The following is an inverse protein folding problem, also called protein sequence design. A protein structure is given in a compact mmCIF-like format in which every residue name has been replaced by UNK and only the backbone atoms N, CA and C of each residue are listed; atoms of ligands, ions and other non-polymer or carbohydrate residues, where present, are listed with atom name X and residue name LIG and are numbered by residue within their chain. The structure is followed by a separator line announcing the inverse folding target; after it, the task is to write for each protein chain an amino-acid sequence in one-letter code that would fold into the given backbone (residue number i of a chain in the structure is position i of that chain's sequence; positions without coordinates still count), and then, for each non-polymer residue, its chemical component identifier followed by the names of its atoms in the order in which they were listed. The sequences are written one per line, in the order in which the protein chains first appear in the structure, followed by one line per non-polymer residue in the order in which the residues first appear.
data_IF_549457538462
#
_entry.id   IF_549457538462
#
_cell.length_a   1.000
_cell.length_b   1.000
_cell.length_c   1.000
_cell.angle_alpha   90.00
_cell.angle_beta   90.00
_cell.angle_gamma   90.00
#
_symmetry.space_group_name_H-M   'P 1'
#
loop_
_entity.id
_entity.type
_entity.pdbx_description
1 polymer ?
#
# COMPACT_ATOMS: atom_id res chain seq x y z
N UNK A 1 -3.86 15.65 -8.68
CA UNK A 1 -4.26 16.04 -8.58
C UNK A 1 -5.08 17.09 -9.72
N UNK A 2 -6.26 18.15 -9.23
CA UNK A 2 -7.73 18.07 -10.26
C UNK A 2 -6.82 18.92 -11.24
N UNK A 3 -7.12 18.70 -12.91
CA UNK A 3 -6.89 19.78 -14.02
C UNK A 3 -8.44 20.75 -14.15
N UNK A 4 -8.27 21.35 -14.43
CA UNK A 4 -8.96 23.00 -15.11
C UNK A 4 -8.41 23.58 -16.04
N UNK A 5 -9.65 23.60 -16.63
CA UNK A 5 -9.34 24.26 -17.81
C UNK A 5 -10.11 25.41 -17.83
N UNK A 6 -8.93 26.77 -18.09
CA UNK A 6 -9.39 27.97 -18.17
C UNK A 6 -9.95 28.50 -19.47
N UNK A 7 -10.63 29.33 -19.46
CA UNK A 7 -10.96 30.21 -21.05
C UNK A 7 -10.93 31.47 -20.71
N UNK A 8 -10.11 32.39 -21.18
CA UNK A 8 -9.71 33.83 -21.01
C UNK A 8 -9.91 34.43 -22.81
N UNK A 9 -9.92 35.99 -22.84
CA UNK A 9 -9.37 36.96 -23.81
C UNK A 9 -8.68 37.59 -24.03
N UNK A 10 -7.61 37.78 -25.35
CA UNK A 10 -6.60 38.28 -24.82
C UNK A 10 -7.60 39.82 -25.45
N UNK A 11 -6.44 40.79 -26.03
CA UNK A 11 -6.86 42.23 -26.45
C UNK A 11 -7.56 42.43 -27.41
N UNK A 12 -7.94 41.38 -28.17
CA UNK A 12 -8.55 41.53 -29.59
C UNK A 12 -10.00 40.35 -29.52
N UNK A 13 -10.20 40.53 -28.11
CA UNK A 13 -11.02 39.12 -27.99
C UNK A 13 -10.98 38.20 -28.37
N UNK A 14 -10.14 37.89 -28.47
CA UNK A 14 -9.82 35.99 -28.95
C UNK A 14 -9.38 35.32 -27.80
N UNK A 15 -10.31 34.34 -28.30
CA UNK A 15 -10.00 33.08 -27.05
C UNK A 15 -9.06 32.11 -26.97
N UNK A 16 -8.32 32.57 -25.76
CA UNK A 16 -7.44 31.84 -24.99
C UNK A 16 -7.46 30.82 -24.55
N UNK A 17 -7.13 29.40 -24.34
CA UNK A 17 -7.45 28.38 -23.76
C UNK A 17 -6.04 27.62 -22.93
N UNK A 18 -6.48 27.53 -21.73
CA UNK A 18 -5.06 26.84 -20.94
C UNK A 18 -5.73 25.96 -19.96
N UNK A 19 -4.80 25.01 -19.69
CA UNK A 19 -5.31 23.77 -18.68
C UNK A 19 -4.05 24.02 -17.70
N UNK A 20 -4.70 24.20 -16.23
CA UNK A 20 -3.85 23.87 -15.34
C UNK A 20 -3.83 23.34 -14.28
N UNK A 21 -2.96 22.16 -13.49
CA UNK A 21 -3.41 21.43 -12.29
C UNK A 21 -3.10 21.99 -11.15
N UNK A 22 -3.91 21.48 -9.97
CA UNK A 22 -4.35 22.70 -8.56
C UNK A 22 -4.87 21.37 -7.38
N UNK A 23 -4.46 21.30 -6.28
CA UNK A 23 -4.87 20.75 -5.59
C UNK A 23 -6.96 20.84 -5.26
N UNK A 24 -6.72 22.28 -5.27
CA UNK A 24 -8.11 22.92 -4.82
C UNK A 24 -8.78 23.26 -6.18
N UNK A 25 -10.18 23.58 -5.81
CA UNK A 25 -10.65 25.23 -7.40
C UNK A 25 -10.40 26.14 -6.97
N UNK A 26 -10.07 26.58 -5.37
CA UNK A 26 -9.35 27.72 -4.64
C UNK A 26 -8.37 28.11 -5.02
N UNK A 27 -6.87 26.99 -5.08
CA UNK A 27 -5.87 27.56 -5.97
C UNK A 27 -5.36 27.27 -7.40
N UNK A 28 -6.37 26.89 -8.07
CA UNK A 28 -6.42 26.67 -9.45
C UNK A 28 -6.84 28.00 -10.09
N UNK A 29 -8.02 28.92 -9.52
CA UNK A 29 -8.56 29.68 -9.25
C UNK A 29 -7.41 31.56 -9.07
N UNK A 30 -6.74 31.36 -7.96
CA UNK A 30 -5.68 31.95 -7.85
C UNK A 30 -4.71 31.86 -9.05
N UNK A 31 -4.18 30.77 -9.18
CA UNK A 31 -3.05 30.67 -10.29
C UNK A 31 -3.40 30.86 -11.71
N UNK A 32 -4.91 30.76 -12.00
CA UNK A 32 -5.49 31.29 -12.83
C UNK A 32 -5.37 32.76 -13.53
N UNK A 33 -5.94 33.28 -11.88
CA UNK A 33 -5.99 34.86 -12.26
C UNK A 33 -4.69 35.76 -12.17
N UNK A 34 -3.79 34.88 -11.66
CA UNK A 34 -2.23 35.17 -11.88
C UNK A 34 -1.42 35.55 -13.40
N UNK A 35 -2.10 34.36 -14.05
CA UNK A 35 -1.63 34.22 -14.84
C UNK A 35 -2.59 35.12 -16.42
N UNK A 36 -3.64 35.41 -15.64
CA UNK A 36 -4.43 36.33 -16.57
C UNK A 36 -3.90 37.89 -16.52
N UNK A 37 -3.44 38.15 -15.20
CA UNK A 37 -2.85 39.36 -15.13
C UNK A 37 -1.26 39.55 -15.85
N UNK A 38 -0.89 38.60 -15.95
CA UNK A 38 0.66 38.70 -16.20
C UNK A 38 0.33 39.21 -18.21
N UNK A 39 -0.71 38.01 -18.10
CA UNK A 39 -0.68 38.08 -20.03
C UNK A 39 -1.93 38.78 -20.38
N UNK A 40 -2.84 40.08 -19.34
CA UNK A 40 -3.03 40.82 -19.65
C UNK A 40 -4.70 40.22 -20.41
N UNK A 41 -4.46 39.45 -19.99
CA UNK A 41 -6.18 38.14 -20.28
C UNK A 41 -7.15 38.52 -19.35
N UNK A 42 -7.87 38.82 -19.85
CA UNK A 42 -9.73 38.60 -19.38
C UNK A 42 -10.29 37.39 -19.19
N UNK A 43 -10.39 36.72 -17.62
CA UNK A 43 -10.99 35.79 -17.39
C UNK A 43 -12.00 35.41 -17.53
N UNK A 44 -12.75 34.39 -18.39
CA UNK A 44 -14.20 34.04 -18.76
C UNK A 44 -14.88 33.08 -17.68
N UNK A 45 -14.11 31.86 -17.61
CA UNK A 45 -14.58 31.13 -17.40
C UNK A 45 -13.57 29.70 -16.95
N UNK A 46 -13.49 28.48 -15.87
CA UNK A 46 -13.11 27.70 -15.26
C UNK A 46 -13.58 26.39 -15.57
N UNK A 47 -13.20 25.54 -16.39
CA UNK A 47 -13.70 23.75 -16.05
C UNK A 47 -13.15 23.67 -15.37
N UNK A 48 -13.31 22.79 -14.81
CA UNK A 48 -12.94 21.40 -13.74
C UNK A 48 -12.95 19.71 -14.47
N UNK A 49 -11.85 19.25 -14.58
CA UNK A 49 -11.96 17.67 -15.76
C UNK A 49 -13.43 16.82 -14.66
N UNK A 50 -13.72 16.03 -15.29
CA UNK A 50 -14.45 15.58 -14.47
C UNK A 50 -14.69 13.96 -15.77
N UNK A 51 -15.25 12.50 -14.44
CA UNK A 51 -15.96 11.57 -14.94
C UNK A 51 -16.61 11.58 -15.46
N UNK A 52 -16.78 11.07 -16.79
CA UNK A 52 -18.19 10.84 -17.46
C UNK A 52 -18.58 9.51 -17.56
N UNK A 53 -19.35 9.49 -17.52
CA UNK A 53 -20.21 7.55 -17.74
C UNK A 53 -20.89 7.37 -18.98
N UNK A 54 -20.67 7.26 -19.78
CA UNK A 54 -21.14 7.03 -21.17
C UNK A 54 -21.52 5.60 -21.72
N UNK A 55 -22.32 5.14 -22.63
CA UNK A 55 -23.18 4.34 -22.99
C UNK A 55 -23.16 4.26 -24.68
N UNK A 56 -22.86 3.59 -25.47
CA UNK A 56 -22.29 4.02 -27.10
C UNK A 56 -23.02 2.34 -27.68
N UNK A 57 -23.04 2.66 -28.30
CA UNK A 57 -22.64 1.38 -29.58
C UNK A 57 -21.92 1.22 -30.90
N UNK A 58 -21.36 0.34 -31.17
CA UNK A 58 -21.40 0.09 -32.66
C UNK A 58 -21.42 -0.25 -33.29
N UNK A 59 -22.25 -0.04 -34.48
CA UNK A 59 -23.33 -0.44 -35.39
C UNK A 59 -24.00 -1.04 -34.70
N UNK A 60 -24.57 -2.71 -34.47
CA UNK A 60 -25.26 -4.02 -33.90
C UNK A 60 -25.34 -4.23 -33.28
N UNK A 61 -23.63 -4.09 -32.54
CA UNK A 61 -23.30 -4.25 -31.25
C UNK A 61 -24.30 -4.19 -30.05
N UNK A 62 -24.22 -5.31 -28.74
CA UNK A 62 -24.38 -4.46 -27.49
C UNK A 62 -24.04 -3.19 -26.98
N UNK A 63 -24.21 -2.61 -26.39
CA UNK A 63 -24.03 -1.11 -26.02
C UNK A 63 -23.12 -1.24 -24.90
N UNK A 64 -22.14 -0.61 -25.09
CA UNK A 64 -20.90 -1.43 -24.31
C UNK A 64 -20.91 0.22 -23.23
N UNK A 65 -20.87 -0.01 -21.90
CA UNK A 65 -20.61 1.11 -20.66
C UNK A 65 -18.89 1.48 -21.12
N UNK A 66 -18.57 2.92 -20.50
CA UNK A 66 -17.22 2.97 -20.40
C UNK A 66 -17.31 4.46 -19.79
N UNK A 67 -16.01 5.06 -19.18
CA UNK A 67 -16.23 6.15 -18.62
C UNK A 67 -14.68 6.95 -19.27
N UNK A 68 -14.67 8.01 -19.05
CA UNK A 68 -13.67 9.14 -20.44
C UNK A 68 -14.03 10.71 -18.84
N UNK A 69 -12.87 10.94 -19.09
CA UNK A 69 -12.19 12.05 -18.68
C UNK A 69 -12.43 13.09 -19.33
N UNK A 70 -13.50 14.65 -19.39
CA UNK A 70 -13.36 15.96 -19.85
C UNK A 70 -13.92 16.46 -19.50
N UNK A 71 -13.71 17.85 -19.74
CA UNK A 71 -14.34 19.33 -19.17
C UNK A 71 -15.56 19.59 -19.15
N UNK A 72 -16.14 18.78 -20.41
CA UNK A 72 -17.61 18.66 -20.84
C UNK A 72 -18.07 17.91 -21.30
N UNK A 73 -19.55 17.44 -21.56
CA UNK A 73 -20.47 16.62 -21.90
C UNK A 73 -20.47 16.70 -23.03
N UNK A 74 -20.50 17.83 -23.73
CA UNK A 74 -20.06 17.64 -25.05
C UNK A 74 -18.66 17.61 -25.64
N UNK A 75 -17.73 17.60 -25.40
CA UNK A 75 -16.44 17.07 -25.84
C UNK A 75 -16.50 15.38 -25.99
N UNK A 76 -17.03 14.62 -25.05
CA UNK A 76 -16.86 13.50 -24.86
C UNK A 76 -17.95 12.85 -26.51
N UNK A 77 -19.19 13.53 -26.54
CA UNK A 77 -20.27 13.24 -27.08
C UNK A 77 -19.45 13.59 -28.66
N UNK A 78 -18.87 14.70 -28.72
CA UNK A 78 -18.04 14.78 -29.77
C UNK A 78 -16.82 13.87 -30.22
N UNK A 79 -16.01 13.57 -29.57
CA UNK A 79 -15.28 12.57 -29.75
C UNK A 79 -15.52 11.37 -29.91
N UNK A 80 -16.64 11.02 -29.72
CA UNK A 80 -17.33 9.60 -29.70
C UNK A 80 -17.81 9.54 -31.34
N UNK A 81 -19.01 10.61 -31.67
CA UNK A 81 -19.38 10.51 -32.67
C UNK A 81 -18.22 11.26 -33.68
N UNK A 82 -16.90 11.24 -33.52
CA UNK A 82 -15.51 11.55 -35.18
C UNK A 82 -15.22 9.88 -34.73
N UNK A 83 -15.71 8.87 -33.72
CA UNK A 83 -15.35 7.36 -33.84
C UNK A 83 -16.24 6.80 -34.42
N UNK A 84 -17.25 7.51 -35.34
CA UNK A 84 -18.63 6.53 -35.38
C UNK A 84 -19.76 6.15 -34.48
N UNK A 85 -19.60 6.24 -33.33
CA UNK A 85 -20.33 5.56 -32.21
C UNK A 85 -21.45 6.35 -32.12
N UNK A 86 -22.67 5.54 -31.68
CA UNK A 86 -23.59 5.95 -31.48
C UNK A 86 -24.29 5.86 -30.25
N UNK A 87 -23.60 7.43 -29.85
CA UNK A 87 -24.14 7.74 -27.73
C UNK A 87 -25.34 7.90 -27.73
N UNK A 88 -25.79 6.65 -26.76
CA UNK A 88 -27.02 6.44 -26.10
C UNK A 88 -27.04 7.14 -24.77
N UNK A 89 -26.31 7.48 -24.21
CA UNK A 89 -26.34 8.01 -22.56
C UNK A 89 -25.30 8.83 -22.34
N UNK A 90 -24.66 10.03 -21.87
CA UNK A 90 -24.00 10.69 -21.55
C UNK A 90 -24.00 11.35 -19.92
N UNK A 91 -23.62 10.62 -18.84
CA UNK A 91 -24.02 10.89 -17.69
C UNK A 91 -22.36 11.23 -16.42
N UNK A 92 -22.54 13.14 -16.17
CA UNK A 92 -21.79 12.73 -14.94
C UNK A 92 -21.61 11.90 -13.83
N UNK A 93 -20.48 11.26 -13.33
CA UNK A 93 -20.16 10.73 -12.03
C UNK A 93 -20.07 11.78 -11.04
N UNK A 94 -20.90 11.48 -10.11
CA UNK A 94 -20.64 12.18 -8.76
C UNK A 94 -19.47 12.14 -7.89
N UNK A 95 -19.65 10.96 -8.01
CA UNK A 95 -18.07 10.23 -6.73
C UNK A 95 -16.90 9.71 -8.06
N UNK A 96 -16.01 10.47 -8.07
CA UNK A 96 -14.76 10.22 -8.91
C UNK A 96 -13.91 9.61 -7.68
N UNK A 97 -13.86 8.38 -7.04
CA UNK A 97 -12.91 8.28 -6.40
C UNK A 97 -11.70 6.69 -7.14
N UNK A 98 -10.69 7.07 -7.64
CA UNK A 98 -9.49 7.00 -8.03
C UNK A 98 -9.13 5.90 -7.56
N UNK A 99 -9.34 4.70 -7.30
CA UNK A 99 -9.13 3.63 -6.73
C UNK A 99 -7.72 3.56 -7.27
N UNK A 100 -7.20 3.26 -6.01
CA UNK A 100 -5.43 3.30 -6.25
C UNK A 100 -5.28 1.49 -6.86
N UNK A 101 -4.58 1.19 -7.75
CA UNK A 101 -4.51 -0.36 -8.74
C UNK A 101 -3.58 -0.97 -7.47
N UNK A 102 -3.61 -2.49 -7.82
CA UNK A 102 -3.00 -3.08 -6.78
C UNK A 102 -1.44 -3.25 -6.95
N UNK A 103 -0.64 -3.01 -5.82
CA UNK A 103 0.37 -2.67 -6.12
C UNK A 103 1.49 -3.61 -7.60
N UNK A 104 1.10 -4.67 -7.32
CA UNK A 104 1.44 -5.74 -8.36
C UNK A 104 1.57 -5.55 -9.69
N UNK A 105 0.19 -4.48 -9.86
CA UNK A 105 -0.01 -4.28 -11.49
C UNK A 105 0.57 -3.20 -11.73
N UNK A 106 1.02 -2.35 -10.77
CA UNK A 106 1.98 -1.29 -11.45
C UNK A 106 3.09 -2.15 -11.36
N UNK A 107 3.90 -3.24 -10.81
CA UNK A 107 5.42 -4.08 -10.83
C UNK A 107 5.11 -4.29 -12.23
N UNK A 108 3.97 -5.35 -12.99
CA UNK A 108 3.78 -5.78 -14.21
C UNK A 108 3.78 -4.83 -15.07
N UNK A 109 3.29 -3.50 -14.82
CA UNK A 109 3.43 -2.57 -16.30
C UNK A 109 5.10 -1.89 -15.80
N UNK A 110 5.26 -1.49 -15.10
CA UNK A 110 6.79 -1.37 -14.82
C UNK A 110 8.24 -2.29 -15.99
N UNK A 111 7.90 -3.74 -15.53
CA UNK A 111 8.52 -4.84 -16.07
C UNK A 111 8.26 -5.21 -17.31
N UNK A 112 6.41 -5.46 -17.60
CA UNK A 112 6.46 -5.46 -18.97
C UNK A 112 7.09 -4.02 -20.02
N UNK A 113 7.32 -3.11 -19.61
CA UNK A 113 8.10 -1.66 -20.11
C UNK A 113 9.34 -2.24 -20.33
N UNK A 114 9.78 -2.68 -19.07
CA UNK A 114 11.45 -2.23 -19.45
C UNK A 114 11.72 -3.83 -20.63
N UNK A 115 10.94 -4.87 -20.80
CA UNK A 115 10.93 -5.87 -21.49
C UNK A 115 10.56 -5.74 -22.99
N UNK A 116 10.00 -5.06 -23.25
CA UNK A 116 9.00 -4.64 -24.66
C UNK A 116 10.70 -3.35 -25.04
N UNK A 117 10.54 -2.39 -24.12
CA UNK A 117 12.19 -1.37 -24.26
C UNK A 117 13.38 -2.76 -24.67
N UNK A 118 13.39 -3.68 -24.30
CA UNK A 118 14.97 -4.48 -24.56
C UNK A 118 14.55 -5.03 -26.07
N UNK A 119 13.66 -5.55 -26.18
CA UNK A 119 13.06 -5.57 -27.65
C UNK A 119 13.47 -4.71 -28.59
N UNK A 120 13.11 -3.51 -28.37
CA UNK A 120 13.71 -2.36 -29.38
C UNK A 120 12.38 -1.91 -29.67
N UNK A 121 11.28 -1.80 -28.77
CA UNK A 121 9.88 -1.20 -29.22
C UNK A 121 10.29 -0.11 -28.76
N UNK A 122 9.47 1.18 -29.51
CA UNK A 122 9.32 2.23 -29.28
C UNK A 122 8.30 2.55 -28.18
N UNK A 123 8.77 3.86 -27.26
CA UNK A 123 7.58 3.98 -26.09
C UNK A 123 6.33 4.39 -26.83
N UNK A 124 6.04 4.88 -27.37
CA UNK A 124 4.73 5.09 -28.41
C UNK A 124 4.18 4.03 -28.86
N UNK A 125 4.75 2.97 -29.11
CA UNK A 125 3.94 1.66 -29.38
C UNK A 125 3.25 0.50 -28.46
N UNK A 126 4.53 0.75 -26.72
CA UNK A 126 4.64 -0.11 -25.75
C UNK A 126 3.18 0.62 -24.95
N UNK A 127 3.30 2.10 -24.88
CA UNK A 127 1.64 2.72 -24.11
C UNK A 127 0.63 1.76 -24.34
N UNK A 128 -0.18 2.18 -25.78
CA UNK A 128 -0.89 1.73 -26.38
C UNK A 128 -1.43 0.35 -25.83
N UNK A 129 -0.21 -0.78 -26.13
CA UNK A 129 -0.02 -1.95 -26.19
C UNK A 129 -0.61 -2.58 -24.97
N UNK A 130 -0.08 -1.30 -24.05
CA UNK A 130 0.15 -2.00 -22.19
C UNK A 130 -1.28 -1.53 -22.01
N UNK A 131 -1.89 -0.37 -22.55
CA UNK A 131 -3.06 -0.37 -22.26
C UNK A 131 -4.31 -0.54 -22.19
N UNK A 132 -4.13 -1.01 -23.37
CA UNK A 132 -5.40 -2.38 -23.62
C UNK A 132 -5.29 -3.58 -22.90
N UNK A 133 -3.63 -3.80 -22.55
CA UNK A 133 -3.72 -5.17 -21.84
C UNK A 133 -3.96 -5.44 -19.83
N UNK A 134 -3.62 -4.43 -19.75
CA UNK A 134 -3.94 -3.75 -18.43
C UNK A 134 -5.54 -4.07 -17.96
N UNK A 135 -5.89 -4.86 -16.65
CA UNK A 135 -7.22 -5.15 -16.07
C UNK A 135 -7.24 -3.99 -15.41
N UNK A 136 -6.75 -3.16 -14.71
CA UNK A 136 -6.91 -2.47 -13.50
C UNK A 136 -7.62 -1.12 -14.38
N UNK A 137 -8.73 -0.64 -14.25
CA UNK A 137 -8.85 0.56 -14.87
C UNK A 137 -8.49 1.92 -14.64
N UNK A 138 -8.14 2.21 -13.28
CA UNK A 138 -7.16 3.65 -13.23
C UNK A 138 -5.89 3.32 -14.11
N UNK A 139 -5.31 2.04 -13.45
CA UNK A 139 -3.57 2.00 -14.35
C UNK A 139 -3.80 2.53 -15.54
N UNK A 140 -5.18 2.16 -16.55
CA UNK A 140 -4.72 1.70 -18.19
C UNK A 140 -5.49 3.34 -18.60
N UNK A 141 -6.11 4.12 -17.62
CA UNK A 141 -6.78 5.82 -17.92
C UNK A 141 -5.33 6.26 -17.01
N UNK A 142 -4.51 5.73 -16.57
CA UNK A 142 -3.32 6.91 -16.34
C UNK A 142 -2.46 6.21 -17.56
N UNK A 143 -1.83 4.90 -17.98
CA UNK A 143 -1.31 4.69 -19.26
C UNK A 143 -1.31 5.78 -20.45
N UNK A 144 -3.15 5.82 -20.65
CA UNK A 144 -3.39 6.43 -21.74
C UNK A 144 -3.05 7.97 -21.44
N UNK A 145 -3.53 8.69 -20.35
CA UNK A 145 -3.29 9.73 -20.05
C UNK A 145 -1.40 10.60 -20.23
N UNK A 146 -0.28 9.15 -19.56
CA UNK A 146 1.09 9.38 -19.93
C UNK A 146 1.02 9.18 -21.24
N UNK A 147 0.63 8.49 -22.16
CA UNK A 147 0.89 8.36 -23.63
C UNK A 147 0.69 9.69 -24.66
N UNK A 148 -0.95 10.05 -24.35
CA UNK A 148 -1.34 11.41 -25.01
C UNK A 148 -0.37 12.62 -24.40
N UNK A 149 0.12 13.00 -23.45
CA UNK A 149 1.07 13.61 -22.67
C UNK A 149 2.16 13.90 -23.08
N UNK A 150 2.80 12.77 -23.72
CA UNK A 150 4.34 12.50 -23.87
C UNK A 150 4.16 13.19 -25.65
N UNK A 151 3.26 12.07 -26.18
CA UNK A 151 2.49 12.72 -27.86
C UNK A 151 2.48 14.00 -27.82
N UNK A 152 2.08 14.80 -27.00
CA UNK A 152 1.55 16.01 -26.74
C UNK A 152 3.35 16.94 -26.67
N UNK A 153 4.61 16.31 -26.76
CA UNK A 153 5.49 16.52 -26.26
C UNK A 153 5.48 17.49 -24.88
N UNK A 154 5.19 17.08 -24.18
CA UNK A 154 5.36 17.35 -22.29
C UNK A 154 6.46 16.77 -21.84
N UNK A 155 7.56 17.40 -21.09
CA UNK A 155 8.39 16.69 -20.36
C UNK A 155 8.00 15.73 -19.60
N UNK A 156 8.63 14.81 -19.59
CA UNK A 156 7.99 13.15 -19.40
C UNK A 156 8.18 13.23 -17.35
N UNK A 157 9.24 14.09 -16.94
CA UNK A 157 9.63 14.16 -15.92
C UNK A 157 8.48 15.11 -14.93
N UNK A 158 7.19 16.00 -15.60
CA UNK A 158 6.67 16.39 -14.98
C UNK A 158 5.21 15.54 -15.57
N UNK A 159 4.89 14.73 -16.75
CA UNK A 159 4.24 13.56 -16.97
C UNK A 159 3.74 12.60 -15.65
N UNK A 160 5.15 12.07 -15.38
CA UNK A 160 5.09 11.01 -14.68
C UNK A 160 4.93 11.03 -13.10
N UNK A 161 5.51 12.77 -12.63
CA UNK A 161 5.09 13.28 -11.57
C UNK A 161 3.70 13.70 -11.20
N UNK A 162 2.97 14.22 -12.24
CA UNK A 162 1.16 14.35 -12.49
C UNK A 162 0.75 12.88 -11.70
N UNK A 163 1.22 11.13 -11.93
CA UNK A 163 0.93 10.54 -11.71
C UNK A 163 1.69 9.44 -10.36
N UNK A 164 2.23 10.50 -9.85
CA UNK A 164 3.38 9.85 -8.68
C UNK A 164 2.10 9.07 -7.36
N UNK A 165 0.76 9.61 -7.08
CA UNK A 165 -0.21 9.06 -6.47
C UNK A 165 -0.58 7.72 -6.69
N UNK A 166 -0.68 7.46 -8.02
CA UNK A 166 -1.01 5.75 -8.57
C UNK A 166 -0.06 5.08 -8.53
N UNK A 167 1.49 5.55 -9.10
CA UNK A 167 2.61 5.16 -9.24
C UNK A 167 3.86 4.64 -8.36
N UNK A 168 3.31 5.91 -7.53
CA UNK A 168 4.23 5.92 -6.57
C UNK A 168 5.53 7.15 -6.76
N UNK A 169 6.07 7.69 -5.56
CA UNK A 169 6.93 8.59 -6.05
C UNK A 169 8.34 8.28 -6.80
N UNK A 170 8.86 7.23 -5.81
CA UNK A 170 10.17 7.02 -6.70
C UNK A 170 10.14 6.26 -7.78
N UNK A 171 8.89 5.48 -8.68
CA UNK A 171 8.96 4.85 -9.56
C UNK A 171 8.49 6.02 -10.91
N UNK A 172 7.57 7.38 -10.00
CA UNK A 172 7.35 8.10 -11.07
C UNK A 172 8.63 8.74 -11.21
N UNK A 173 9.08 9.18 -10.72
CA UNK A 173 10.50 10.12 -10.72
C UNK A 173 11.49 8.80 -11.68
N UNK A 174 11.79 7.78 -11.30
CA UNK A 174 12.61 6.87 -12.35
C UNK A 174 12.20 7.03 -13.90
N UNK A 175 11.03 6.96 -14.19
CA UNK A 175 10.15 6.90 -15.01
C UNK A 175 10.36 8.29 -15.76
N UNK A 176 10.37 9.56 -14.96
CA UNK A 176 10.57 10.76 -15.28
C UNK A 176 12.25 10.68 -15.87
N UNK A 177 13.18 10.72 -15.31
CA UNK A 177 14.49 10.63 -15.39
C UNK A 177 14.68 9.78 -16.81
N UNK A 178 13.90 8.54 -16.71
CA UNK A 178 13.90 7.31 -18.22
C UNK A 178 13.72 8.15 -19.31
N UNK A 179 12.77 8.77 -19.15
CA UNK A 179 11.87 9.96 -20.73
C UNK A 179 13.06 10.98 -21.07
N UNK A 180 13.92 11.31 -20.10
CA UNK A 180 15.03 12.36 -20.70
C UNK A 180 16.34 11.87 -20.85
N UNK A 181 16.47 10.26 -20.42
CA UNK A 181 17.51 9.94 -20.74
C UNK A 181 17.73 8.91 -22.04
N UNK A 182 18.99 8.80 -22.24
CA UNK A 182 19.52 8.38 -23.18
C UNK A 182 19.27 6.72 -22.77
N UNK A 183 18.98 5.96 -22.18
CA UNK A 183 19.08 4.50 -21.35
C UNK A 183 17.84 4.43 -20.57
N UNK A 184 16.44 4.15 -21.33
CA UNK A 184 15.10 4.36 -20.95
C UNK A 184 15.15 2.76 -20.39
N UNK A 185 15.81 1.76 -21.15
CA UNK A 185 15.54 0.15 -20.50
C UNK A 185 16.71 0.09 -19.04
N UNK A 186 17.51 0.47 -19.46
CA UNK A 186 18.58 0.39 -18.03
C UNK A 186 17.35 0.27 -16.59
N UNK A 187 17.17 1.96 -17.11
CA UNK A 187 16.28 2.59 -15.85
C UNK A 187 14.85 2.01 -15.63
N UNK A 188 14.18 1.59 -16.60
CA UNK A 188 13.17 0.49 -16.30
C UNK A 188 13.02 -0.74 -15.91
N UNK A 189 14.56 -0.95 -16.45
CA UNK A 189 14.74 -2.47 -15.61
C UNK A 189 15.08 -2.39 -14.05
N UNK A 190 15.97 -0.94 -13.90
CA UNK A 190 16.37 -1.16 -12.59
C UNK A 190 15.40 -1.07 -11.71
N UNK A 191 14.21 0.06 -12.47
CA UNK A 191 12.75 0.13 -11.53
C UNK A 191 12.34 -0.93 -11.23
N UNK A 192 11.96 -1.85 -12.31
CA UNK A 192 11.38 -2.69 -12.10
C UNK A 192 11.96 -3.56 -10.96
N UNK A 193 13.29 -4.22 -11.34
CA UNK A 193 13.57 -4.98 -10.17
C UNK A 193 13.92 -4.86 -8.66
N UNK A 194 14.03 -3.18 -8.26
CA UNK A 194 13.49 -2.88 -7.68
C UNK A 194 12.05 -3.10 -6.52
N UNK A 195 10.75 -2.63 -7.71
CA UNK A 195 9.78 -2.92 -7.28
C UNK A 195 9.40 -4.48 -6.81
N UNK A 196 10.00 -5.28 -7.88
CA UNK A 196 9.64 -6.70 -7.57
C UNK A 196 9.94 -6.83 -6.47
N UNK A 197 11.00 -7.11 -6.12
CA UNK A 197 11.89 -7.45 -4.98
C UNK A 197 10.89 -6.64 -3.94
N UNK A 198 10.70 -5.85 -3.71
CA UNK A 198 9.91 -5.35 -2.54
C UNK A 198 8.49 -6.09 -2.78
N UNK A 199 7.99 -5.72 -4.17
CA UNK A 199 7.06 -7.52 -3.98
C UNK A 199 7.00 -8.50 -3.00
N UNK A 200 7.94 -9.19 -3.64
CA UNK A 200 8.76 -10.46 -3.04
C UNK A 200 8.49 -10.37 -1.75
N UNK A 201 9.09 -8.95 -1.09
CA UNK A 201 9.19 -8.92 0.42
C UNK A 201 7.89 -8.79 0.76
N UNK A 202 6.97 -8.43 0.54
CA UNK A 202 5.65 -7.85 0.98
C UNK A 202 4.80 -9.30 1.21
N UNK A 203 5.15 -10.43 0.17
CA UNK A 203 4.09 -11.56 -0.49
C UNK A 203 4.87 -12.65 1.00
N UNK A 204 6.18 -12.71 0.79
CA UNK A 204 6.60 -13.21 1.83
C UNK A 204 6.15 -13.02 3.27
N UNK A 205 6.21 -11.48 3.57
CA UNK A 205 5.51 -11.17 5.00
C UNK A 205 4.53 -11.94 5.00
N UNK A 206 3.61 -11.71 4.17
CA UNK A 206 1.96 -11.77 4.14
C UNK A 206 1.98 -13.12 4.19
N UNK A 207 2.22 -14.02 3.62
CA UNK A 207 2.40 -15.61 3.41
C UNK A 207 2.99 -16.13 4.97
N UNK A 208 3.99 -15.92 5.44
CA UNK A 208 4.51 -15.85 6.72
C UNK A 208 3.09 -15.42 7.78
N UNK A 209 2.63 -14.21 7.80
CA UNK A 209 1.56 -14.62 9.23
C UNK A 209 -0.09 -15.01 8.71
N UNK A 210 0.12 -15.25 7.16
CA UNK A 210 -1.44 -15.99 6.93
C UNK A 210 -1.49 -17.56 7.67
N UNK A 211 -0.81 -18.34 8.17
CA UNK A 211 -0.38 -19.82 8.52
C UNK A 211 -0.74 -19.74 9.93
N UNK A 212 -0.03 -18.79 10.59
CA UNK A 212 -0.29 -18.61 11.89
C UNK A 212 -2.19 -18.57 12.03
N UNK A 213 -2.43 -16.73 11.19
CA UNK A 213 -3.72 -16.86 11.61
C UNK A 213 -5.06 -17.68 10.93
N UNK A 214 -4.57 -18.61 10.05
CA UNK A 214 -5.64 -19.61 9.76
C UNK A 214 -5.73 -20.61 10.78
N UNK A 215 -3.98 -21.11 11.67
CA UNK A 215 -4.40 -21.86 12.64
C UNK A 215 -5.02 -21.58 14.11
N UNK A 216 -4.59 -20.09 14.46
CA UNK A 216 -5.40 -19.34 15.51
C UNK A 216 -6.65 -19.64 15.31
N UNK A 217 -7.31 -19.56 14.15
CA UNK A 217 -8.77 -19.32 13.89
C UNK A 217 -9.26 -20.49 14.05
N UNK A 218 -9.17 -21.70 13.43
CA UNK A 218 -9.54 -22.73 13.85
C UNK A 218 -9.04 -23.18 15.12
N UNK A 219 -8.39 -22.85 15.89
CA UNK A 219 -7.91 -22.81 17.72
C UNK A 219 -9.14 -22.87 17.95
N UNK A 220 -9.18 -21.48 18.22
CA UNK A 220 -10.46 -20.44 18.34
C UNK A 220 -11.86 -21.24 18.44
N UNK A 221 -12.10 -21.81 16.84
CA UNK A 221 -13.19 -22.42 16.48
C UNK A 221 -13.78 -23.74 17.46
N UNK A 222 -12.44 -24.32 17.72
CA UNK A 222 -12.53 -25.93 18.13
C UNK A 222 -12.85 -25.39 19.87
N UNK A 223 -12.17 -24.37 20.51
CA UNK A 223 -12.51 -24.30 21.82
C UNK A 223 -14.21 -23.78 21.96
N UNK A 224 -13.92 -22.83 20.91
CA UNK A 224 -15.93 -22.38 21.15
C UNK A 224 -16.80 -23.74 20.61
N UNK A 225 -16.02 -24.52 20.17
CA UNK A 225 -17.09 -25.86 19.90
C UNK A 225 -17.07 -26.87 21.33
N UNK A 226 -16.03 -26.95 21.37
CA UNK A 226 -15.97 -27.60 23.00
C UNK A 226 -16.78 -27.06 23.96
N UNK A 227 -16.76 -26.05 24.33
CA UNK A 227 -17.17 -25.14 25.30
C UNK A 227 -18.63 -25.12 25.23
N UNK A 228 -18.95 -24.93 24.13
CA UNK A 228 -20.69 -24.34 23.41
C UNK A 228 -21.76 -25.93 23.45
N UNK A 229 -20.64 -27.13 22.77
CA UNK A 229 -20.94 -28.12 22.34
C UNK A 229 -20.75 -29.11 23.63
N UNK A 230 -19.61 -29.47 23.41
CA UNK A 230 -19.27 -30.92 24.12
C UNK A 230 -19.65 -30.77 25.46
N UNK A 231 -18.82 -29.70 25.71
CA UNK A 231 -19.16 -29.52 27.38
C UNK A 231 -19.98 -29.66 27.97
N UNK A 232 -21.27 -29.15 28.16
CA UNK A 232 -22.24 -29.07 28.14
C UNK A 232 -23.23 -30.83 28.11
N UNK A 233 -23.21 -31.20 26.96
CA UNK A 233 -23.29 -32.68 27.27
C UNK A 233 -22.80 -33.75 28.02
N UNK A 234 -21.61 -33.44 28.41
CA UNK A 234 -20.90 -33.82 29.42
C UNK A 234 -21.76 -33.45 30.86
N UNK A 235 -21.53 -32.30 31.13
CA UNK A 235 -22.34 -31.77 32.36
C UNK A 235 -23.70 -32.63 32.38
N UNK A 236 -24.53 -32.89 31.39
CA UNK A 236 -25.79 -33.11 31.52
C UNK A 236 -25.81 -34.50 31.89
N UNK A 237 -24.68 -35.13 31.94
CA UNK A 237 -24.60 -36.85 32.44
C UNK A 237 -24.13 -37.01 33.86
N UNK A 238 -23.46 -35.97 34.29
CA UNK A 238 -22.99 -35.60 35.97
C UNK A 238 -23.90 -35.71 36.90
N UNK A 239 -25.06 -34.52 36.53
CA UNK A 239 -26.09 -34.23 36.84
C UNK A 239 -27.39 -35.40 36.96
N UNK A 240 -27.45 -36.46 35.56
CA UNK A 240 -27.85 -37.61 35.56
C UNK A 240 -27.46 -38.69 36.42
N UNK A 241 -26.15 -38.99 37.22
CA UNK A 241 -26.09 -39.34 38.13
C UNK A 241 -25.91 -39.18 39.58
N UNK A 242 -26.28 -37.70 40.02
CA UNK A 242 -26.47 -37.36 41.31
C UNK A 242 -24.74 -36.81 41.50
N UNK A 243 -24.29 -36.32 40.86
CA UNK A 243 -22.62 -36.34 41.11
C UNK A 243 -22.94 -34.80 41.23
N UNK A 244 -22.01 -34.08 42.44
CA UNK A 244 -21.62 -32.93 42.39
C UNK A 244 -20.38 -32.34 41.10
N UNK A 245 -20.91 -31.23 40.36
CA UNK A 245 -20.05 -30.76 39.32
C UNK A 245 -18.74 -30.42 40.40
N UNK A 246 -17.51 -31.19 39.43
CA UNK A 246 -16.17 -30.11 40.16
C UNK A 246 -16.10 -28.72 40.15
N UNK A 247 -15.12 -27.94 40.76
CA UNK A 247 -15.42 -26.49 40.42
C UNK A 247 -14.68 -26.36 38.84
N UNK A 248 -13.71 -27.04 38.36
CA UNK A 248 -13.33 -26.51 36.90
C UNK A 248 -14.64 -26.76 36.69
N UNK A 249 -15.44 -28.01 36.12
CA UNK A 249 -16.29 -27.95 35.62
C UNK A 249 -17.56 -27.30 35.55
N UNK A 250 -17.78 -27.01 37.03
CA UNK A 250 -18.50 -25.81 36.99
C UNK A 250 -18.49 -24.84 36.77
N UNK A 251 -17.11 -24.12 36.39
CA UNK A 251 -17.06 -22.30 35.55
C UNK A 251 -17.07 -22.65 34.73
N UNK A 252 -17.07 -23.43 34.20
CA UNK A 252 -16.95 -24.00 32.32
C UNK A 252 -18.08 -23.91 31.97
N UNK A 253 -19.56 -24.51 33.12
CA UNK A 253 -20.34 -24.67 33.03
C UNK A 253 -21.57 -23.67 32.78
N UNK A 254 -20.77 -22.72 33.92
CA UNK A 254 -21.55 -21.24 33.98
C UNK A 254 -21.18 -20.46 32.35
N UNK A 255 -19.99 -20.53 31.97
CA UNK A 255 -19.24 -20.06 30.81
C UNK A 255 -20.21 -20.77 29.33
N UNK A 256 -20.40 -21.70 29.63
CA UNK A 256 -21.08 -22.66 28.22
C UNK A 256 -23.03 -22.26 28.62
N UNK A 257 -23.27 -21.79 29.44
CA UNK A 257 -24.77 -21.53 30.05
C UNK A 257 -24.56 -20.09 29.30
N UNK A 258 -24.06 -19.39 28.91
CA UNK A 258 -23.64 -17.71 28.39
C UNK A 258 -23.34 -17.77 26.92
N UNK A 259 -22.56 -19.20 27.11
CA UNK A 259 -22.24 -18.92 25.31
C UNK A 259 -23.40 -19.81 24.30
N UNK A 260 -24.18 -20.49 24.64
CA UNK A 260 -25.72 -20.92 24.41
C UNK A 260 -26.19 -20.01 23.91
N UNK A 261 -26.82 -19.32 25.06
CA UNK A 261 -27.85 -17.88 24.98
C UNK A 261 -27.81 -17.03 24.15
N UNK A 262 -26.14 -16.76 23.69
CA UNK A 262 -25.48 -16.21 22.84
C UNK A 262 -25.38 -16.19 21.57
N UNK A 263 -25.51 -17.88 21.17
CA UNK A 263 -24.86 -18.08 19.63
C UNK A 263 -24.68 -17.14 18.16
N UNK A 264 -25.82 -16.27 18.33
CA UNK A 264 -26.25 -15.69 17.32
C UNK A 264 -25.27 -14.25 17.80
N UNK A 265 -25.35 -13.62 18.92
CA UNK A 265 -24.78 -12.54 19.48
C UNK A 265 -23.03 -12.86 19.16
N UNK A 266 -22.37 -13.96 19.25
CA UNK A 266 -21.14 -14.69 19.58
C UNK A 266 -20.88 -14.89 17.72
N UNK A 267 -21.68 -15.18 17.14
CA UNK A 267 -20.97 -15.25 15.47
C UNK A 267 -21.39 -13.66 14.69
N UNK A 268 -22.18 -12.84 16.01
CA UNK A 268 -21.97 -11.48 15.01
C UNK A 268 -21.01 -10.47 15.73
N UNK A 269 -20.47 -11.13 17.18
CA UNK A 269 -19.34 -10.72 17.71
C UNK A 269 -18.10 -10.92 16.73
N UNK A 270 -18.08 -12.33 16.86
CA UNK A 270 -16.66 -12.42 15.73
C UNK A 270 -17.08 -11.76 14.52
N UNK A 271 -18.27 -12.00 13.91
CA UNK A 271 -17.67 -11.26 12.39
C UNK A 271 -17.83 -9.69 12.46
N UNK A 272 -18.05 -8.72 13.68
CA UNK A 272 -18.24 -7.41 13.93
C UNK A 272 -16.76 -7.45 14.55
N UNK A 273 -15.97 -8.39 14.97
CA UNK A 273 -14.70 -8.25 15.54
C UNK A 273 -13.42 -8.44 13.81
N UNK A 274 -13.81 -8.99 13.42
CA UNK A 274 -12.73 -9.39 12.03
C UNK A 274 -13.54 -8.31 11.09
N UNK A 275 -14.56 -7.73 11.18
CA UNK A 275 -14.95 -6.54 10.49
C UNK A 275 -14.14 -5.34 10.81
N UNK A 276 -14.47 -5.15 12.06
CA UNK A 276 -13.73 -3.95 12.56
C UNK A 276 -12.58 -3.46 12.80
N UNK A 277 -11.37 -4.88 12.86
CA UNK A 277 -10.43 -4.89 12.88
C UNK A 277 -9.82 -4.49 11.08
N UNK A 278 -10.87 -4.99 10.04
CA UNK A 278 -10.33 -5.05 9.21
C UNK A 278 -10.63 -3.75 8.48
N UNK A 279 -11.66 -2.96 8.99
CA UNK A 279 -11.83 -1.73 8.48
C UNK A 279 -11.01 -0.46 9.73
N UNK A 280 -11.08 -1.00 11.16
CA UNK A 280 -9.76 0.03 11.53
C UNK A 280 -8.40 -0.03 11.03
N UNK A 281 -7.58 -1.42 10.62
CA UNK A 281 -6.41 -1.33 9.86
C UNK A 281 -6.71 -0.59 8.60
N UNK A 282 -8.04 -0.30 7.89
CA UNK A 282 -7.58 0.06 6.78
C UNK A 282 -7.99 1.91 6.84
N UNK A 283 -8.27 2.36 7.99
CA UNK A 283 -8.60 3.62 8.11
C UNK A 283 -7.56 4.35 8.16
N UNK A 284 -7.20 5.56 8.21
CA UNK A 284 -6.31 6.50 8.62
C UNK A 284 -5.50 6.35 9.58
N UNK A 285 -6.51 6.58 11.02
CA UNK A 285 -6.09 6.25 12.44
C UNK A 285 -5.91 4.85 13.27
N UNK A 286 -6.34 4.24 12.34
CA UNK A 286 -5.38 2.74 12.18
C UNK A 286 -4.51 2.45 11.89
N UNK A 287 -3.82 2.84 10.79
CA UNK A 287 -3.09 2.74 10.25
C UNK A 287 -1.84 4.27 11.14
N UNK A 288 -2.28 4.83 11.69
CA UNK A 288 -1.19 5.81 12.41
C UNK A 288 -0.77 5.15 13.95
N UNK A 289 -2.18 4.34 14.11
CA UNK A 289 -2.03 3.68 15.39
C UNK A 289 -1.13 2.76 14.97
N UNK A 290 -1.27 1.17 13.97
CA UNK A 290 -0.28 0.60 13.81
C UNK A 290 1.17 1.28 13.64
N UNK A 291 1.50 2.33 13.07
CA UNK A 291 2.66 2.99 12.67
C UNK A 291 3.65 3.30 14.08
N UNK A 292 2.29 3.51 15.03
CA UNK A 292 3.24 3.50 16.51
C UNK A 292 3.50 2.50 17.34
N UNK A 293 2.64 1.53 17.00
CA UNK A 293 2.99 0.46 18.26
C UNK A 293 3.73 -0.42 17.28
N UNK A 294 3.82 -0.70 15.84
CA UNK A 294 4.94 -1.91 15.26
C UNK A 294 5.87 -1.45 15.73
N UNK A 295 6.56 -0.51 15.48
CA UNK A 295 8.16 -0.38 15.81
C UNK A 295 8.57 -0.39 17.46
N UNK A 296 7.60 -0.51 18.15
CA UNK A 296 7.81 -0.82 19.79
C UNK A 296 7.89 -2.48 20.08
N UNK A 297 7.19 -3.51 19.18
CA UNK A 297 7.76 -4.96 18.95
C UNK A 297 9.20 -5.30 19.20
N UNK A 298 9.57 -6.06 19.97
CA UNK A 298 10.82 -5.97 20.36
C UNK A 298 11.32 -7.16 19.61
N UNK A 299 10.82 -7.46 18.50
CA UNK A 299 11.01 -8.40 17.10
C UNK A 299 10.82 -7.51 16.16
N UNK A 300 9.28 -7.01 16.24
CA UNK A 300 9.11 -6.49 14.47
C UNK A 300 9.25 -5.58 14.58
N UNK A 301 9.31 -5.01 15.60
CA UNK A 301 10.01 -3.12 15.32
C UNK A 301 11.92 -2.90 14.80
N UNK A 302 12.70 -3.55 15.40
CA UNK A 302 14.18 -3.60 14.78
C UNK A 302 14.11 -4.01 13.18
N UNK A 303 13.31 -5.09 13.06
CA UNK A 303 13.34 -5.92 12.00
C UNK A 303 12.60 -4.41 10.74
N UNK A 304 11.48 -3.92 10.94
CA UNK A 304 11.06 -2.99 10.05
C UNK A 304 12.07 -1.87 9.58
N UNK A 305 12.55 -1.30 10.92
CA UNK A 305 13.51 -0.33 10.84
C UNK A 305 14.58 -0.85 10.03
N UNK A 306 15.30 -1.60 10.29
CA UNK A 306 16.35 -1.81 9.46
C UNK A 306 15.52 -2.59 8.08
N UNK A 307 14.41 -2.77 7.61
CA UNK A 307 14.02 -2.99 6.79
C UNK A 307 14.13 -0.97 5.59
N UNK A 308 13.38 -0.37 6.69
CA UNK A 308 13.75 1.22 6.03
C UNK A 308 14.70 1.47 5.38
N UNK A 309 15.66 1.05 6.51
CA UNK A 309 17.25 1.82 5.68
C UNK A 309 17.60 0.82 4.63
N UNK A 310 16.99 -0.12 4.35
CA UNK A 310 17.39 -0.79 3.19
C UNK A 310 17.07 -0.21 2.15
N UNK A 311 15.47 0.15 2.32
CA UNK A 311 15.11 0.75 1.31
C UNK A 311 15.81 2.20 0.72
N UNK A 312 15.80 2.98 1.68
CA UNK A 312 16.51 4.10 1.53
C UNK A 312 18.00 4.20 1.22
N UNK A 313 18.71 3.47 1.41
CA UNK A 313 19.85 2.95 0.81
C UNK A 313 20.08 2.26 -0.58
N UNK A 314 18.94 1.95 -0.76
CA UNK A 314 18.74 1.02 -2.32
C UNK A 314 18.52 2.08 -3.08
N UNK A 315 17.35 2.81 -2.74
CA UNK A 315 16.99 3.99 -3.44
C UNK A 315 17.40 5.31 -3.49
N UNK A 316 18.91 5.45 -2.70
CA UNK A 316 19.54 6.24 -3.06
C UNK A 316 20.89 6.01 -3.76
N UNK A 317 21.17 4.74 -3.75
CA UNK A 317 22.15 4.08 -4.48
C UNK A 317 21.19 4.28 -5.97
N UNK A 318 20.40 3.57 -6.29
CA UNK A 318 19.54 3.62 -7.55
C UNK A 318 19.53 5.37 -8.39
N UNK A 319 19.46 6.45 -7.51
CA UNK A 319 19.77 7.83 -7.81
C UNK A 319 20.84 8.14 -7.95
N UNK A 320 21.80 7.65 -7.08
CA UNK A 320 22.91 9.06 -6.88
C UNK A 320 24.05 8.75 -7.95
N UNK A 321 23.94 9.82 -8.61
CA UNK A 321 25.13 9.58 -9.85
C UNK A 321 26.85 10.33 -9.49
N UNK A 322 27.06 10.85 -8.19
CA UNK A 322 28.51 11.11 -8.56
C UNK A 322 28.84 12.38 -8.11
N UNK A 323 27.69 13.22 -7.72
CA UNK A 323 28.47 14.16 -7.32
C UNK A 323 27.44 15.02 -6.49
N UNK A 324 28.37 15.82 -5.44
CA UNK A 324 28.13 16.14 -4.01
C UNK A 324 26.62 16.85 -4.14
N UNK A 325 25.55 15.98 -3.14
CA UNK A 325 24.56 16.12 -2.19
C UNK A 325 23.23 16.66 -3.50
N UNK A 326 22.65 15.55 -4.17
CA UNK A 326 21.55 15.36 -4.63
C UNK A 326 20.14 15.53 -4.01
N UNK A 327 19.95 16.63 -3.32
CA UNK A 327 19.14 16.78 -1.66
C UNK A 327 17.87 16.29 -2.66
N UNK A 328 17.24 15.95 -3.76
CA UNK A 328 16.32 14.96 -4.43
C UNK A 328 16.41 14.09 -4.12
N UNK A 329 17.70 13.58 -4.08
CA UNK A 329 17.53 12.09 -3.78
C UNK A 329 17.61 11.60 -2.38
N UNK A 330 17.80 12.40 -1.53
CA UNK A 330 17.74 11.96 -0.35
C UNK A 330 16.32 12.35 0.08
N UNK A 331 15.54 13.16 -0.25
CA UNK A 331 13.96 13.17 -0.30
C UNK A 331 12.77 12.36 -0.97
N UNK A 332 13.18 11.91 -2.16
CA UNK A 332 13.28 10.51 -2.85
C UNK A 332 13.07 9.35 -1.95
N UNK A 333 14.14 9.29 -1.55
CA UNK A 333 14.74 7.80 -0.72
C UNK A 333 14.18 8.03 0.54
N UNK A 334 13.90 8.97 1.52
CA UNK A 334 13.22 9.23 2.81
C UNK A 334 11.39 9.13 2.52
N UNK A 335 10.91 9.34 1.14
CA UNK A 335 9.95 9.30 0.94
C UNK A 335 9.59 7.38 0.82
N UNK A 336 10.90 6.41 -0.04
CA UNK A 336 10.57 5.63 -0.05
C UNK A 336 10.68 4.77 1.17
N UNK A 337 11.14 4.89 2.09
CA UNK A 337 11.50 4.33 3.28
C UNK A 337 10.22 3.84 4.02
N UNK A 338 9.52 3.56 3.74
CA UNK A 338 7.77 3.38 4.42
C UNK A 338 7.71 3.26 5.92
N UNK A 339 8.56 4.73 6.36
CA UNK A 339 8.82 4.45 7.76
C UNK A 339 8.81 6.13 8.02
N UNK A 340 7.35 6.77 8.52
CA UNK A 340 6.74 8.16 8.16
C UNK A 340 7.56 8.83 9.52
N UNK A 341 8.35 8.02 10.68
CA UNK A 341 9.31 8.97 11.29
C UNK A 341 10.71 9.37 11.05
N UNK A 342 11.23 8.32 9.97
CA UNK A 342 12.46 8.23 9.76
C UNK A 342 12.18 9.05 8.41
N UNK A 343 11.20 9.03 7.67
CA UNK A 343 10.91 10.23 6.50
C UNK A 343 10.96 11.63 6.71
N UNK A 344 9.91 11.50 7.79
CA UNK A 344 10.50 13.11 8.89
C UNK A 344 11.61 13.84 9.23
N UNK A 345 12.07 12.64 10.13
CA UNK A 345 13.90 13.01 10.63
C UNK A 345 14.41 13.44 9.42
N UNK A 346 14.42 12.62 8.40
CA UNK A 346 15.31 13.10 7.17
C UNK A 346 15.47 14.49 6.60
N UNK A 347 13.58 14.67 5.92
CA UNK A 347 12.93 15.91 5.53
C UNK A 347 13.52 16.95 6.60
N UNK A 348 13.10 16.85 8.19
CA UNK A 348 13.09 18.17 8.83
C UNK A 348 14.46 18.45 9.29
N UNK A 349 15.49 17.34 9.88
CA UNK A 349 16.81 17.58 9.82
C UNK A 349 17.69 17.72 8.93
N UNK A 350 18.15 16.02 8.02
CA UNK A 350 19.15 15.97 7.55
C UNK A 350 19.40 17.17 6.25
N UNK A 351 18.24 17.30 5.96
CA UNK A 351 18.25 17.83 4.51
C UNK A 351 18.66 19.57 4.87
N UNK A 352 17.72 20.37 5.93
CA UNK A 352 18.03 21.66 6.42
C UNK A 352 19.20 21.39 6.82
N UNK A 353 19.87 20.82 7.51
CA UNK A 353 21.54 20.60 8.01
C UNK A 353 22.61 20.75 7.09
N UNK A 354 22.52 19.82 5.97
CA UNK A 354 23.37 20.22 4.83
C UNK A 354 23.08 21.72 4.31
N UNK A 355 21.48 21.66 3.89
CA UNK A 355 21.64 22.94 3.04
C UNK A 355 21.64 24.17 3.34
N UNK A 356 21.68 24.58 5.19
CA UNK A 356 21.76 25.64 5.63
C UNK A 356 23.01 25.73 6.53
N UNK A 357 23.79 24.76 7.13
CA UNK A 357 25.05 24.70 7.99
C UNK A 357 25.85 24.12 7.20
N UNK A 358 26.20 23.62 6.24
CA UNK A 358 27.01 22.97 5.47
C UNK A 358 27.45 21.51 5.88
N UNK A 359 26.58 21.16 6.40
CA UNK A 359 27.25 19.47 6.89
C UNK A 359 27.29 18.85 6.18
N UNK A 360 28.17 17.77 6.47
CA UNK A 360 28.43 16.77 5.28
C UNK A 360 27.23 15.60 5.51
N UNK A 361 27.06 14.59 4.36
CA UNK A 361 25.64 13.83 4.52
C UNK A 361 25.78 13.12 5.92
N UNK A 362 26.79 12.45 5.73
CA UNK A 362 27.20 11.60 7.40
C UNK A 362 26.34 12.21 8.73
N UNK A 363 27.30 12.85 9.12
CA UNK A 363 27.08 13.80 10.11
C UNK A 363 25.53 14.47 9.99
N UNK A 364 24.89 15.02 9.30
CA UNK A 364 23.58 15.05 8.75
C UNK A 364 22.43 13.82 8.68
N UNK A 365 23.04 13.11 8.55
CA UNK A 365 22.56 11.71 8.84
C UNK A 365 22.33 10.81 9.92
N UNK A 366 23.13 11.68 10.93
CA UNK A 366 23.76 10.88 12.37
C UNK A 366 23.03 11.84 13.36
N UNK A 367 22.82 13.52 12.91
CA UNK A 367 21.91 14.04 13.57
C UNK A 367 20.13 13.68 13.77
N UNK A 368 20.21 12.66 12.72
CA UNK A 368 18.11 12.33 12.40
C UNK A 368 18.12 11.76 13.92
N UNK A 369 19.41 10.97 14.23
CA UNK A 369 19.33 9.51 15.02
C UNK A 369 18.02 8.50 14.55
N UNK A 370 17.94 8.13 13.32
CA UNK A 370 17.01 7.41 12.54
C UNK A 370 17.66 6.09 12.10
N UNK A 371 18.95 6.70 11.77
CA UNK A 371 20.46 5.72 11.17
C UNK A 371 21.06 4.45 12.48
N UNK A 372 21.40 3.40 12.29
CA UNK A 372 21.67 2.27 13.67
C UNK A 372 23.25 2.92 12.88
N UNK A 373 23.95 2.64 14.05
CA UNK A 373 25.78 2.87 13.84
C UNK A 373 26.22 2.16 12.96
N UNK A 374 25.70 0.94 12.43
CA UNK A 374 26.34 -0.10 11.52
C UNK A 374 26.10 0.79 10.02
N UNK A 375 24.94 1.55 9.81
CA UNK A 375 24.81 2.12 8.74
C UNK A 375 25.86 3.21 8.65
N UNK A 376 25.62 4.37 9.71
CA UNK A 376 26.64 5.49 9.50
C UNK A 376 27.90 5.34 9.25
N UNK A 377 28.65 4.22 10.02
CA UNK A 377 29.89 3.54 9.49
C UNK A 377 30.31 2.97 8.34
N UNK A 378 29.53 2.53 7.20
CA UNK A 378 29.30 2.20 5.90
C UNK A 378 29.16 3.54 5.27
N UNK A 379 28.20 4.28 5.59
CA UNK A 379 28.43 5.85 5.04
C UNK A 379 29.54 6.71 5.06
N UNK A 380 30.00 6.62 6.53
CA UNK A 380 31.20 7.37 6.07
C UNK A 380 32.29 6.83 5.65
N UNK A 381 32.95 5.49 5.50
CA UNK A 381 34.01 4.84 4.83
C UNK A 381 33.46 5.07 3.75
N UNK A 382 32.09 4.94 3.03
CA UNK A 382 31.85 5.74 1.30
C UNK A 382 32.14 6.92 0.77
N UNK A 383 31.95 7.93 2.47
CA UNK A 383 32.30 9.33 1.75
C UNK A 383 34.17 9.22 1.90
N UNK A 384 34.67 8.56 2.74
CA UNK A 384 36.51 8.30 2.93
C UNK A 384 36.74 8.10 1.77
N UNK A 385 36.10 6.97 0.90
CA UNK A 385 36.46 6.45 -0.21
C UNK A 385 36.33 6.98 -1.51
N UNK A 386 35.51 8.04 -1.44
CA UNK A 386 34.63 8.93 -2.52
C UNK A 386 33.93 7.62 -3.18
N UNK A 387 33.83 6.66 -2.65
CA UNK A 387 32.73 5.42 -3.54
C UNK A 387 31.18 5.14 -2.49
N UNK A 388 30.51 6.68 -2.34
CA UNK A 388 29.39 6.72 -1.42
C UNK A 388 27.98 5.78 -1.89
N UNK A 389 28.00 5.56 -3.56
CA UNK A 389 26.51 4.90 -3.90
C UNK A 389 27.47 3.54 -3.87
N UNK A 390 28.42 3.02 -3.87
CA UNK A 390 28.67 1.37 -3.68
C UNK A 390 28.11 1.00 -2.20
N UNK A 391 28.84 2.25 -1.47
CA UNK A 391 28.49 1.93 -0.04
C UNK A 391 27.24 1.57 0.29
N UNK A 392 26.02 2.55 -0.07
CA UNK A 392 24.90 2.75 -0.46
C UNK A 392 23.91 1.10 -0.91
N UNK A 393 24.55 0.50 -1.93
CA UNK A 393 24.37 -0.87 -2.30
C UNK A 393 24.90 -2.08 -1.38
N UNK A 394 26.08 -1.71 -0.61
CA UNK A 394 26.35 -3.12 0.18
C UNK A 394 25.56 -2.74 1.42
N UNK A 395 25.20 -1.63 1.72
CA UNK A 395 24.77 -1.42 3.20
C UNK A 395 23.00 -1.84 2.56
N UNK A 396 22.25 -1.48 1.54
CA UNK A 396 21.29 -2.49 1.10
C UNK A 396 21.51 -3.73 1.01
N UNK A 397 22.16 -4.46 0.52
CA UNK A 397 22.31 -5.95 0.39
C UNK A 397 22.45 -6.49 1.39
N UNK A 398 23.41 -5.62 2.49
CA UNK A 398 23.42 -6.66 4.00
C UNK A 398 22.07 -6.38 4.80
N UNK A 399 21.36 -5.11 4.84
CA UNK A 399 20.01 -5.23 5.60
C UNK A 399 19.15 -6.02 4.70
N UNK A 400 19.15 -6.32 3.35
CA UNK A 400 18.06 -7.21 3.23
C UNK A 400 18.46 -8.56 3.38
N UNK A 401 19.80 -8.94 3.42
CA UNK A 401 19.96 -10.46 3.99
C UNK A 401 19.76 -10.56 5.41
N UNK A 402 20.13 -9.42 6.22
CA UNK A 402 19.83 -9.54 7.59
C UNK A 402 18.22 -9.26 8.22
N UNK A 403 17.59 -9.18 7.34
CA UNK A 403 16.01 -8.98 7.55
C UNK A 403 15.41 -10.02 7.06
N UNK A 404 15.92 -10.78 5.77
CA UNK A 404 14.65 -11.81 5.47
C UNK A 404 15.14 -13.09 6.44
N UNK A 405 16.49 -13.23 6.60
CA UNK A 405 16.92 -14.10 8.29
C UNK A 405 16.07 -14.05 9.13
N UNK A 406 15.82 -12.76 9.71
CA UNK A 406 15.50 -12.72 10.95
C UNK A 406 13.80 -12.74 10.48
N UNK A 407 13.46 -12.10 9.71
CA UNK A 407 11.94 -12.81 9.56
C UNK A 407 11.41 -13.94 9.27
N UNK A 408 12.07 -15.03 9.27
CA UNK A 408 12.28 -16.48 9.16
C UNK A 408 12.41 -16.47 10.67
N UNK A 409 13.00 -16.89 11.30
CA UNK A 409 12.84 -16.53 13.17
C UNK A 409 11.90 -15.85 13.63
N UNK A 410 11.06 -14.56 13.10
CA UNK A 410 9.89 -14.33 13.84
C UNK A 410 8.31 -15.00 13.00
N UNK A 411 9.02 -15.62 12.53
CA UNK A 411 7.64 -16.65 11.24
C UNK A 411 7.87 -17.84 12.47
N UNK A 412 9.35 -18.02 13.12
CA UNK A 412 8.79 -19.65 13.36
C UNK A 412 8.70 -19.63 15.59
N UNK A 413 8.88 -18.49 15.70
CA UNK A 413 8.58 -18.21 17.01
C UNK A 413 7.14 -17.78 17.28
N UNK A 414 6.39 -17.05 16.16
CA UNK A 414 5.04 -17.31 16.47
C UNK A 414 4.61 -18.14 16.26
N UNK A 415 5.32 -19.28 15.19
CA UNK A 415 5.02 -20.69 15.24
C UNK A 415 4.84 -21.67 16.52
N UNK A 416 6.27 -21.46 17.12
CA UNK A 416 6.45 -21.95 18.05
C UNK A 416 5.75 -21.86 19.78
N UNK A 417 5.31 -20.50 19.72
CA UNK A 417 4.18 -19.83 20.47
C UNK A 417 2.66 -20.61 20.27
N UNK A 418 2.32 -20.85 18.96
CA UNK A 418 1.12 -21.22 18.70
C UNK A 418 0.93 -22.70 19.19
N UNK A 419 2.07 -23.13 18.43
CA UNK A 419 1.93 -24.91 19.10
C UNK A 419 2.05 -25.12 20.99
N UNK A 420 2.64 -24.40 21.08
CA UNK A 420 2.62 -24.50 22.82
C UNK A 420 1.46 -23.83 23.06
N UNK A 421 0.35 -22.45 22.92
CA UNK A 421 -0.86 -22.40 23.06
C UNK A 421 -1.49 -23.50 22.80
N UNK A 422 -1.42 -24.26 21.99
CA UNK A 422 -2.76 -25.60 21.50
C UNK A 422 -2.08 -26.38 22.04
N UNK A 423 -1.11 -26.82 22.61
CA UNK A 423 -0.83 -27.69 23.84
C UNK A 423 -1.21 -27.52 25.25
N UNK A 424 -1.08 -26.22 25.49
CA UNK A 424 -1.78 -26.20 26.65
C UNK A 424 -2.97 -26.15 27.08
N UNK A 425 -3.85 -25.32 25.83
CA UNK A 425 -5.43 -26.07 25.83
C UNK A 425 -5.61 -27.57 25.83
N UNK A 426 -4.97 -28.19 25.12
CA UNK A 426 -5.47 -29.31 24.68
C UNK A 426 -5.28 -30.13 26.10
N UNK A 427 -3.81 -29.23 26.85
CA UNK A 427 -3.78 -30.52 28.27
C UNK A 427 -4.99 -29.73 29.22
N UNK A 428 -5.36 -28.33 29.09
CA UNK A 428 -6.20 -28.13 29.97
C UNK A 428 -7.64 -29.12 29.54
N UNK A 429 -7.89 -29.15 28.54
CA UNK A 429 -9.40 -29.85 27.80
C UNK A 429 -9.31 -30.93 28.06
N UNK A 430 -7.65 -32.02 28.38
CA UNK A 430 -7.79 -33.29 29.05
C UNK A 430 -7.88 -33.37 30.37
N UNK A 431 -7.23 -32.60 31.04
CA UNK A 431 -7.52 -32.70 32.37
C UNK A 431 -9.07 -31.97 32.95
N UNK A 432 -9.53 -31.70 32.38
CA UNK A 432 -10.83 -31.07 32.43
C UNK A 432 -11.98 -32.51 32.11
N UNK A 433 -11.67 -33.14 31.01
CA UNK A 433 -12.09 -34.38 30.65
C UNK A 433 -11.53 -35.77 31.01
N UNK A 434 -10.13 -35.47 31.67
CA UNK A 434 -10.13 -36.43 33.13
C UNK A 434 -11.05 -36.24 34.73
N UNK A 435 -10.67 -35.31 34.75
CA UNK A 435 -11.14 -35.19 36.30
C UNK A 435 -12.84 -35.56 35.81
N UNK A 436 -13.89 -35.41 35.08
CA UNK A 436 -15.03 -36.16 34.22
C UNK A 436 -14.98 -37.64 34.94
N UNK A 437 -13.68 -38.91 34.50
CA UNK A 437 -13.57 -39.98 34.52
C UNK A 437 -13.17 -40.27 35.69
N UNK A 438 -12.21 -39.51 36.62
CA UNK A 438 -11.93 -40.04 38.06
C UNK A 438 -12.81 -40.37 39.31
N UNK A 439 -14.19 -39.40 38.91
CA UNK A 439 -15.17 -39.22 39.70
C UNK A 439 -16.12 -40.64 39.79
N UNK A 440 -15.81 -41.46 40.59
CA UNK A 440 -16.42 -43.13 40.97
C UNK A 440 -17.90 -42.52 41.25
N UNK A 441 -18.97 -43.21 40.75
CA UNK A 441 -20.18 -42.75 41.51
C UNK A 441 -20.13 -43.59 43.02
N UNK A 442 -21.08 -43.29 44.17
CA UNK A 442 -20.56 -43.54 44.75
C UNK A 442 -21.72 -44.60 45.11
N UNK A 443 -21.25 -46.06 45.74
CA UNK A 443 -22.05 -47.37 45.37
C UNK A 443 -23.42 -47.43 45.33
N UNK A 444 -24.43 -47.62 44.38
CA UNK A 444 -25.98 -47.81 44.99
C UNK A 444 -26.23 -48.55 45.99
N UNK A 445 -25.66 -50.07 46.51
CA UNK A 445 -25.73 -51.20 47.43
C UNK A 445 -25.41 -50.80 48.81
N UNK A 446 -24.78 -49.68 49.37
CA UNK A 446 -24.95 -49.50 50.50
C UNK A 446 -25.72 -48.41 51.14
N UNK A 447 -27.11 -48.12 50.62
CA UNK A 447 -28.16 -47.18 50.82
C UNK A 447 -29.63 -47.93 50.85
N UNK A 448 -29.37 -49.45 50.95
CA UNK A 448 -30.17 -49.85 51.58
C UNK A 448 -30.48 -50.50 52.98
#
# INVERSE_FOLDING_TARGET
MAEFRYTALNLDDRVVRGVISARRSREASALIQELCQHNQLRWVRTERKRTFLYTVQVGQERPRQSEQRAFSREEIIQALEKMDYRVLKVQRKWIDTRVRPPFSDIVLFIRITADLLREGLSYNEILPLLASDVSSRTLREVIREINQDLKDGREGQEVFAKHQDILGRFPAYMLGVASTSGDMTAIYDSTAKFLERNEEFRKSLRQALIMPLVVAFFLLLAVLFYVGYIFPKTAELFVKFGMELPPLTRGTLALSGFLKDHILLELAGLAALVGGITHFVRSVRGREWIDRLLPRLPVVGPLMHKTSIEIFARVFHSLYTGSGENITVLRIAAEACRNTWMERRIKEVAIPSMLRQGQGLVEALEQTQVFTRNALSRFRAGVESGNLKMAALQLANYYERETTYRLRHVVDLINFSLSLTIALVMILLTLISSETAVIRPPNPMLQQ
#
